data_IF_668187954155
#
_entry.id   IF_668187954155
#
_cell.length_a   1.000
_cell.length_b   1.000
_cell.length_c   1.000
_cell.angle_alpha   90.00
_cell.angle_beta   90.00
_cell.angle_gamma   90.00
#
_symmetry.space_group_name_H-M   'P 1'
#
loop_
_entity.id
_entity.type
_entity.pdbx_description
1 polymer ?
#
# COMPACT_ATOMS: atom_id res chain seq x y z
N UNK A 1 30.62 9.09 0.98
CA UNK A 1 30.52 8.68 2.75
C UNK A 1 32.01 9.88 3.20
N UNK A 2 32.69 9.32 2.44
CA UNK A 2 33.80 10.41 2.99
C UNK A 2 35.05 9.80 4.05
N UNK A 3 34.71 8.48 3.81
CA UNK A 3 35.78 7.99 4.98
C UNK A 3 36.83 8.07 5.36
N UNK A 4 37.33 8.36 4.38
CA UNK A 4 39.16 8.50 4.39
C UNK A 4 39.48 10.47 4.38
N UNK A 5 38.28 10.97 3.86
CA UNK A 5 38.86 12.65 3.27
C UNK A 5 37.98 13.60 3.66
N UNK A 6 36.69 12.93 5.03
CA UNK A 6 36.04 13.65 5.15
C UNK A 6 35.18 14.22 4.69
N UNK A 7 34.02 14.70 5.14
CA UNK A 7 32.48 15.37 4.10
C UNK A 7 31.97 16.35 5.02
N UNK A 8 32.14 17.48 5.04
CA UNK A 8 31.74 18.70 6.21
C UNK A 8 30.14 18.49 6.59
N UNK A 9 29.66 18.11 5.57
CA UNK A 9 28.03 17.69 5.44
C UNK A 9 27.68 16.70 6.30
N UNK A 10 28.58 15.79 6.44
CA UNK A 10 27.95 14.52 7.36
C UNK A 10 29.09 14.53 9.05
N UNK A 11 30.11 15.20 9.07
CA UNK A 11 31.02 14.58 9.86
C UNK A 11 30.79 15.80 11.03
N UNK A 12 29.67 16.64 11.31
CA UNK A 12 29.43 17.36 11.88
C UNK A 12 28.17 16.70 12.91
N UNK A 13 27.09 15.95 12.02
CA UNK A 13 26.05 15.24 12.61
C UNK A 13 26.31 14.41 13.99
N UNK A 14 25.56 14.56 15.38
CA UNK A 14 25.74 14.35 16.86
C UNK A 14 24.22 13.57 17.16
N UNK A 15 24.30 13.27 18.51
CA UNK A 15 23.40 12.93 19.20
C UNK A 15 22.20 13.64 19.11
N UNK A 16 22.40 15.34 19.47
CA UNK A 16 21.73 16.62 19.08
C UNK A 16 20.80 16.78 18.10
N UNK A 17 21.26 15.89 16.76
CA UNK A 17 20.57 15.70 15.52
C UNK A 17 19.32 14.89 15.63
N UNK A 18 19.61 14.01 16.52
CA UNK A 18 18.92 12.56 17.12
C UNK A 18 17.33 12.98 17.68
N UNK A 19 16.64 12.18 16.88
CA UNK A 19 14.88 12.14 17.67
C UNK A 19 14.74 13.93 17.97
N UNK A 20 14.84 14.65 17.25
CA UNK A 20 14.02 16.31 17.11
C UNK A 20 12.55 16.09 17.13
N UNK A 21 12.53 17.05 17.67
CA UNK A 21 10.70 17.21 17.46
C UNK A 21 10.54 17.34 16.08
N UNK A 22 10.91 17.71 15.36
CA UNK A 22 10.49 17.31 13.71
C UNK A 22 10.79 16.02 12.97
N UNK A 23 11.54 14.94 13.84
CA UNK A 23 11.85 14.15 13.49
C UNK A 23 10.42 13.14 13.96
N UNK A 24 9.52 13.38 15.23
CA UNK A 24 9.16 13.07 15.73
C UNK A 24 7.82 13.25 15.18
N UNK A 25 7.39 13.86 14.60
CA UNK A 25 5.65 14.82 13.44
C UNK A 25 6.07 14.50 12.42
N UNK A 26 7.11 14.01 12.22
CA UNK A 26 7.44 13.18 10.60
C UNK A 26 6.75 12.04 10.69
N UNK A 27 7.79 11.20 11.84
CA UNK A 27 6.60 9.78 12.11
C UNK A 27 5.32 9.88 12.31
N UNK A 28 4.82 11.02 13.41
CA UNK A 28 3.31 11.19 13.70
C UNK A 28 2.48 11.49 12.21
N UNK A 29 3.22 12.44 11.14
CA UNK A 29 2.35 12.27 9.79
C UNK A 29 2.42 11.01 9.16
N UNK A 30 3.93 10.48 8.83
CA UNK A 30 3.63 9.10 8.22
C UNK A 30 3.30 8.58 8.87
N UNK A 31 2.78 8.19 9.97
CA UNK A 31 1.79 7.45 10.49
C UNK A 31 0.36 7.72 10.30
N UNK A 32 -0.36 9.18 10.37
CA UNK A 32 -1.34 9.34 9.80
C UNK A 32 -2.03 9.34 8.25
N UNK A 33 -1.10 10.04 7.94
CA UNK A 33 -1.41 10.04 6.21
C UNK A 33 -1.43 8.75 5.76
N UNK A 34 -0.67 7.69 6.59
CA UNK A 34 -0.65 5.89 5.62
C UNK A 34 -1.87 5.49 6.09
N UNK A 35 -2.64 5.61 7.08
CA UNK A 35 -4.08 5.07 7.89
C UNK A 35 -4.88 4.98 6.60
N UNK A 36 -5.21 4.26 6.36
CA UNK A 36 -6.60 3.59 5.02
C UNK A 36 -7.78 3.03 6.02
N UNK A 37 -9.01 3.97 5.62
CA UNK A 37 -10.28 4.03 6.30
C UNK A 37 -11.07 2.74 5.10
N UNK A 38 -10.95 1.69 5.20
CA UNK A 38 -12.01 0.38 4.47
C UNK A 38 -13.25 0.72 4.45
N UNK A 39 -14.10 0.82 5.90
CA UNK A 39 -15.58 0.78 5.91
C UNK A 39 -15.93 1.76 6.74
N UNK A 40 -16.69 2.49 5.89
CA UNK A 40 -17.11 3.86 7.72
C UNK A 40 -18.92 4.21 7.01
N UNK A 41 -19.38 3.98 8.27
CA UNK A 41 -21.43 4.38 8.07
C UNK A 41 -21.68 5.04 8.73
N UNK A 42 -21.09 6.12 8.73
CA UNK A 42 -21.40 7.22 9.45
C UNK A 42 -20.83 7.98 10.40
N UNK A 43 -20.15 6.72 11.33
CA UNK A 43 -19.49 6.83 12.47
C UNK A 43 -17.76 7.24 12.70
N UNK A 44 -17.33 7.81 11.59
CA UNK A 44 -15.95 8.26 11.80
C UNK A 44 -16.04 9.14 10.55
N UNK A 45 -15.99 10.79 10.81
CA UNK A 45 -14.83 10.98 12.46
C UNK A 45 -16.03 10.83 13.51
N UNK A 46 -15.95 10.69 14.73
CA UNK A 46 -16.94 10.67 15.75
C UNK A 46 -17.11 12.19 16.10
N UNK A 47 -18.23 12.45 16.20
CA UNK A 47 -18.91 13.85 16.37
C UNK A 47 -18.69 14.49 17.14
N UNK A 48 -18.87 13.71 18.26
CA UNK A 48 -18.47 14.27 19.94
C UNK A 48 -17.73 13.23 20.32
N UNK A 49 -17.13 13.39 21.81
CA UNK A 49 -16.05 12.93 22.45
C UNK A 49 -17.58 11.39 23.01
N UNK A 50 -16.98 10.28 22.95
CA UNK A 50 -18.09 9.44 23.67
C UNK A 50 -17.57 9.44 25.36
N UNK A 51 -18.59 9.50 25.94
CA UNK A 51 -18.76 9.58 27.48
C UNK A 51 -17.89 8.38 28.36
N UNK A 52 -18.11 6.96 27.49
CA UNK A 52 -17.31 6.24 27.76
C UNK A 52 -16.77 5.15 26.54
N UNK A 53 -15.42 4.84 26.68
CA UNK A 53 -14.86 3.99 25.16
C UNK A 53 -14.32 2.65 26.10
N UNK A 54 -14.49 1.70 25.33
CA UNK A 54 -14.03 0.27 25.61
C UNK A 54 -13.21 0.04 24.00
N UNK A 55 -11.64 0.09 24.73
CA UNK A 55 -10.74 -0.46 23.93
C UNK A 55 -10.37 -2.20 23.89
N UNK A 56 -10.72 -2.50 23.61
CA UNK A 56 -10.70 -4.13 22.66
C UNK A 56 -9.78 -4.66 22.15
N UNK A 57 -9.03 -5.90 22.33
CA UNK A 57 -8.19 -6.51 21.68
C UNK A 57 -6.89 -6.61 21.71
N UNK A 58 -5.34 -7.26 20.96
CA UNK A 58 -4.33 -7.21 21.37
C UNK A 58 -3.26 -5.91 21.31
N UNK A 59 -3.98 -5.63 20.54
CA UNK A 59 -3.01 -4.23 20.14
C UNK A 59 -3.83 -3.08 20.88
N UNK A 60 -5.13 -2.85 21.73
CA UNK A 60 -5.24 -1.69 22.46
C UNK A 60 -4.25 -1.02 23.53
N UNK A 61 -3.68 -2.16 24.03
CA UNK A 61 -1.87 -1.19 24.35
C UNK A 61 -0.72 -1.59 24.03
N UNK A 62 -1.11 -1.91 23.01
CA UNK A 62 0.59 -2.18 22.12
C UNK A 62 2.04 -1.24 22.03
N UNK A 63 3.44 -1.46 22.81
CA UNK A 63 4.52 -0.98 22.49
C UNK A 63 4.66 -1.10 21.41
N UNK A 64 6.19 -2.28 21.00
CA UNK A 64 7.13 -2.52 20.34
C UNK A 64 6.44 -3.72 18.94
N UNK A 65 5.01 -3.76 19.08
CA UNK A 65 4.13 -4.28 18.25
C UNK A 65 3.98 -3.53 17.10
N UNK A 66 3.75 -1.99 17.47
CA UNK A 66 3.70 -0.53 16.79
C UNK A 66 4.79 -0.74 15.46
N UNK A 67 5.63 -1.25 15.52
CA UNK A 67 7.14 -1.22 15.02
C UNK A 67 7.52 -1.86 14.03
N UNK A 68 6.66 -2.85 14.14
CA UNK A 68 6.80 -4.20 13.39
C UNK A 68 8.16 -5.06 13.50
N UNK A 69 8.94 -5.01 12.37
CA UNK A 69 10.38 -5.64 12.36
C UNK A 69 11.56 -4.89 11.92
N UNK A 70 13.33 -5.35 12.17
CA UNK A 70 14.10 -4.55 11.87
C UNK A 70 14.43 -3.48 12.68
N UNK A 71 13.53 -2.81 13.80
CA UNK A 71 13.20 -1.54 14.84
C UNK A 71 14.27 -1.18 15.54
N UNK A 72 14.92 -0.39 15.80
CA UNK A 72 15.80 -0.14 16.54
C UNK A 72 15.02 0.09 18.26
N UNK A 73 15.81 0.50 19.42
CA UNK A 73 14.74 1.17 20.25
C UNK A 73 14.85 2.96 19.90
N UNK A 74 13.19 2.80 20.16
CA UNK A 74 12.40 3.79 20.01
C UNK A 74 12.51 4.65 21.42
N UNK A 75 12.64 5.90 21.19
CA UNK A 75 12.70 6.69 22.14
C UNK A 75 11.42 7.05 23.26
N UNK A 76 10.39 6.83 23.00
CA UNK A 76 9.30 6.30 23.22
C UNK A 76 8.10 5.57 21.91
N UNK A 77 7.10 4.97 22.70
CA UNK A 77 5.98 4.69 22.26
C UNK A 77 4.80 5.23 23.10
N UNK A 78 3.79 5.58 22.04
CA UNK A 78 3.13 5.80 22.65
C UNK A 78 1.72 5.00 22.15
N UNK A 79 1.13 4.37 22.82
CA UNK A 79 0.27 2.93 22.41
C UNK A 79 -1.70 3.48 22.38
N UNK A 80 -2.48 3.13 21.54
CA UNK A 80 -3.71 3.48 21.35
C UNK A 80 -4.68 3.88 22.35
N UNK A 81 -4.54 2.86 23.42
CA UNK A 81 -5.10 3.19 25.11
C UNK A 81 -4.07 4.51 25.46
N UNK A 82 -2.89 4.34 25.08
CA UNK A 82 -2.44 5.56 26.10
C UNK A 82 -2.87 7.00 25.48
N UNK A 83 -3.01 7.33 23.85
CA UNK A 83 -3.19 8.49 23.11
C UNK A 83 -4.91 8.37 23.21
N UNK A 84 -5.50 7.39 23.54
CA UNK A 84 -6.87 7.37 23.89
C UNK A 84 -7.44 8.15 25.51
N UNK A 85 -6.12 7.35 26.41
CA UNK A 85 -6.77 8.42 27.69
C UNK A 85 -6.32 9.57 28.14
N UNK A 86 -5.21 9.72 26.85
CA UNK A 86 -5.07 11.32 26.75
C UNK A 86 -5.98 11.98 26.29
N UNK A 87 -7.04 11.90 25.69
CA UNK A 87 -8.05 13.08 25.10
C UNK A 87 -9.30 12.59 25.16
N UNK A 88 -9.45 11.21 26.41
CA UNK A 88 -10.87 11.15 26.35
C UNK A 88 -11.01 10.50 27.99
N UNK A 89 -12.08 10.99 28.43
CA UNK A 89 -12.33 10.59 29.77
C UNK A 89 -12.62 9.70 30.45
N UNK A 90 -13.19 9.13 29.85
CA UNK A 90 -13.25 7.52 30.65
C UNK A 90 -13.00 6.51 28.86
N UNK A 91 -12.09 5.83 29.22
CA UNK A 91 -11.39 4.69 28.56
C UNK A 91 -11.43 3.47 28.79
N UNK A 92 -11.94 2.40 29.07
CA UNK A 92 -11.63 0.79 29.47
C UNK A 92 -10.95 -0.10 28.66
N UNK A 93 -10.27 -0.46 29.56
CA UNK A 93 -9.51 -2.04 28.67
C UNK A 93 -9.61 -3.25 28.94
N UNK A 94 -10.04 -3.95 27.85
CA UNK A 94 -9.51 -5.00 27.87
C UNK A 94 -8.81 -5.81 26.87
N UNK A 95 -7.90 -7.09 27.25
CA UNK A 95 -7.58 -7.60 26.24
C UNK A 95 -8.16 -8.29 25.06
N UNK A 96 -9.03 -9.50 26.09
CA UNK A 96 -10.33 -9.98 25.05
C UNK A 96 -9.80 -11.32 24.64
N UNK A 97 -8.61 -11.35 23.55
CA UNK A 97 -7.83 -12.31 23.09
C UNK A 97 -6.65 -11.94 22.83
N UNK A 98 -5.84 -12.97 22.48
CA UNK A 98 -4.05 -12.82 21.91
C UNK A 98 -4.55 -12.94 20.30
N UNK A 99 -2.93 -12.06 20.23
CA UNK A 99 -3.57 -12.42 18.24
C UNK A 99 -3.86 -13.78 17.87
N UNK A 100 -3.25 -14.93 18.50
CA UNK A 100 -3.80 -15.90 17.66
C UNK A 100 -3.56 -17.02 18.79
N UNK A 101 -4.66 -17.06 19.59
CA UNK A 101 -5.43 -17.96 20.47
C UNK A 101 -6.36 -18.05 20.21
N UNK A 102 -6.71 -19.64 21.13
CA UNK A 102 -8.06 -19.63 20.83
C UNK A 102 -8.80 -20.13 22.15
N UNK A 103 -8.45 -19.54 23.18
CA UNK A 103 -9.07 -19.44 24.39
C UNK A 103 -10.29 -18.35 24.38
N UNK A 104 -11.62 -18.60 24.98
CA UNK A 104 -12.30 -17.81 24.97
C UNK A 104 -12.12 -16.74 26.68
N UNK A 105 -11.70 -17.16 27.23
CA UNK A 105 -11.07 -17.32 28.91
C UNK A 105 -11.61 -15.47 29.01
N UNK A 106 -10.85 -14.99 28.61
CA UNK A 106 -10.81 -13.21 28.58
C UNK A 106 -12.66 -12.63 27.91
N UNK A 107 -12.90 -12.91 26.97
CA UNK A 107 -14.20 -12.53 26.26
C UNK A 107 -14.73 -12.16 27.29
N UNK A 108 -15.71 -12.73 28.76
CA UNK A 108 -16.39 -11.79 29.15
C UNK A 108 -16.10 -11.04 29.81
N UNK A 109 -15.10 -10.89 30.10
CA UNK A 109 -14.36 -9.44 30.76
C UNK A 109 -14.91 -8.48 29.66
N UNK A 110 -14.64 -8.77 28.44
CA UNK A 110 -14.74 -7.44 27.22
C UNK A 110 -15.49 -7.43 26.94
N UNK A 111 -16.53 -8.22 26.60
CA UNK A 111 -18.00 -8.07 26.78
C UNK A 111 -18.72 -7.29 28.09
N UNK A 112 -18.35 -7.22 28.83
CA UNK A 112 -18.61 -6.87 30.18
C UNK A 112 -18.12 -5.21 30.01
N UNK A 113 -17.19 -5.45 29.50
CA UNK A 113 -16.75 -3.52 29.51
C UNK A 113 -17.57 -3.09 27.97
N UNK A 114 -17.46 -3.78 26.88
CA UNK A 114 -17.99 -3.16 26.11
C UNK A 114 -19.18 -2.63 26.52
N UNK A 115 -20.63 -3.43 26.71
CA UNK A 115 -21.37 -3.50 27.24
C UNK A 115 -21.95 -2.10 27.80
N UNK A 116 -20.85 -1.72 28.84
CA UNK A 116 -20.72 -0.66 29.34
C UNK A 116 -20.45 0.36 28.67
N UNK A 117 -19.87 0.34 27.69
CA UNK A 117 -19.52 1.33 26.76
C UNK A 117 -20.46 2.18 25.45
N UNK A 118 -19.97 3.46 25.54
CA UNK A 118 -20.99 4.13 24.29
C UNK A 118 -20.42 4.24 22.68
N UNK A 119 -18.86 3.73 22.73
CA UNK A 119 -18.09 2.94 21.31
C UNK A 119 -17.33 2.02 22.31
N UNK A 120 -17.05 0.93 21.08
CA UNK A 120 -16.18 -0.20 21.30
C UNK A 120 -15.25 0.17 19.98
N UNK A 121 -14.14 -0.09 20.47
CA UNK A 121 -13.24 -0.02 19.33
C UNK A 121 -12.20 -1.39 19.51
N UNK A 122 -12.39 -1.93 18.88
CA UNK A 122 -11.71 -3.35 18.25
C UNK A 122 -10.26 -3.34 17.88
N UNK A 123 -9.10 -3.49 18.57
CA UNK A 123 -7.90 -2.79 17.81
C UNK A 123 -7.35 -4.72 18.06
N UNK A 124 -6.86 -5.15 16.78
CA UNK A 124 -6.30 -6.48 16.54
C UNK A 124 -5.59 -6.66 15.20
N UNK A 125 -5.93 -7.76 14.37
CA UNK A 125 -4.55 -7.93 13.01
C UNK A 125 -3.91 -9.01 13.06
N UNK A 126 -2.84 -8.79 12.39
CA UNK A 126 -1.24 -9.32 12.43
C UNK A 126 -0.28 -8.98 13.08
N UNK A 127 0.67 -9.49 13.86
CA UNK A 127 1.70 -8.71 14.37
C UNK A 127 2.94 -9.58 13.89
N UNK A 128 4.33 -9.51 14.08
CA UNK A 128 5.43 -10.25 14.12
C UNK A 128 5.64 -11.52 14.79
N UNK A 129 4.52 -11.81 15.49
CA UNK A 129 4.73 -13.09 15.70
C UNK A 129 4.12 -14.79 14.93
N UNK A 130 3.30 -13.75 13.61
CA UNK A 130 2.37 -14.62 12.77
C UNK A 130 3.07 -13.87 11.71
N UNK A 131 3.45 -12.70 11.03
CA UNK A 131 4.76 -12.28 10.00
C UNK A 131 5.96 -11.62 10.33
N UNK A 132 6.53 -12.44 9.67
CA UNK A 132 8.06 -12.32 10.11
C UNK A 132 9.00 -12.39 9.10
N UNK A 133 10.21 -12.49 9.48
CA UNK A 133 11.05 -12.90 8.52
C UNK A 133 11.77 -14.36 8.93
N UNK A 134 11.56 -15.29 7.76
CA UNK A 134 11.99 -16.47 7.84
C UNK A 134 10.40 -17.53 8.72
N UNK A 135 9.22 -16.27 8.70
CA UNK A 135 8.23 -16.79 9.01
C UNK A 135 7.04 -16.37 8.09
N UNK A 136 6.92 -17.29 7.23
CA UNK A 136 5.33 -16.79 6.22
C UNK A 136 4.21 -17.33 6.89
N UNK A 137 3.32 -16.55 6.52
CA UNK A 137 1.64 -17.27 7.16
C UNK A 137 1.06 -18.34 6.10
N UNK A 138 0.46 -19.38 6.86
CA UNK A 138 -0.03 -20.48 6.66
C UNK A 138 -1.67 -20.01 5.72
N UNK A 139 -1.79 -18.49 5.96
CA UNK A 139 -3.41 -18.48 5.67
C UNK A 139 -3.47 -16.86 5.55
N UNK A 140 -4.50 -16.42 4.96
CA UNK A 140 -4.90 -15.27 4.69
C UNK A 140 -6.21 -14.52 5.53
N UNK A 141 -6.28 -15.44 6.25
CA UNK A 141 -7.39 -15.55 7.58
C UNK A 141 -7.12 -14.56 8.68
N UNK A 142 -7.92 -13.87 9.16
CA UNK A 142 -7.48 -13.07 10.81
C UNK A 142 -7.08 -14.64 11.52
N UNK A 143 -5.85 -13.86 12.37
CA UNK A 143 -5.60 -15.25 13.00
C UNK A 143 -6.13 -15.38 14.41
N UNK A 144 -6.56 -16.57 15.18
CA UNK A 144 -6.97 -16.95 16.24
C UNK A 144 -8.12 -16.88 16.16
N UNK A 145 -8.69 -16.31 17.10
CA UNK A 145 -10.57 -16.44 17.50
C UNK A 145 -10.84 -14.65 17.78
N UNK A 146 -10.11 -13.74 16.95
CA UNK A 146 -10.50 -12.19 17.13
C UNK A 146 -11.63 -12.56 16.49
N UNK A 147 -12.07 -12.92 15.13
CA UNK A 147 -13.32 -12.46 14.83
C UNK A 147 -14.33 -13.15 15.22
N UNK A 148 -14.23 -14.03 16.00
CA UNK A 148 -14.82 -14.31 17.06
C UNK A 148 -15.57 -13.36 18.57
N UNK A 149 -14.55 -13.07 18.85
CA UNK A 149 -14.94 -11.76 20.10
C UNK A 149 -15.72 -10.54 19.18
N UNK A 150 -14.70 -10.14 17.97
CA UNK A 150 -15.35 -8.93 16.75
C UNK A 150 -17.15 -9.26 17.06
N UNK A 151 -17.25 -10.70 16.98
CA UNK A 151 -18.91 -10.87 16.63
C UNK A 151 -19.78 -10.77 17.82
N UNK A 152 -18.99 -11.49 18.53
CA UNK A 152 -19.63 -11.06 19.88
C UNK A 152 -19.79 -9.59 20.36
N UNK A 153 -18.74 -8.98 20.21
CA UNK A 153 -19.31 -7.44 20.69
C UNK A 153 -19.92 -6.68 19.57
N UNK A 154 -19.82 -6.69 18.35
CA UNK A 154 -20.55 -6.68 17.17
C UNK A 154 -22.47 -6.93 17.62
N UNK A 155 -23.12 -7.66 18.76
CA UNK A 155 -23.91 -8.13 19.17
C UNK A 155 -24.66 -7.14 20.12
N UNK A 156 -23.61 -6.62 20.47
CA UNK A 156 -24.13 -5.21 22.04
C UNK A 156 -25.39 -4.34 21.56
N UNK A 157 -25.38 -4.02 20.05
CA UNK A 157 -26.36 -3.05 20.04
C UNK A 157 -25.16 -1.30 20.13
N UNK A 158 -24.02 -1.47 20.12
CA UNK A 158 -22.98 -0.56 20.68
C UNK A 158 -22.65 -0.04 18.88
N UNK A 159 -22.13 1.31 18.75
CA UNK A 159 -20.78 1.56 17.70
C UNK A 159 -19.90 0.70 17.97
N UNK A 160 -19.07 0.32 16.82
CA UNK A 160 -18.07 -0.46 16.47
C UNK A 160 -17.64 -0.27 15.56
N UNK A 161 -16.31 0.16 15.81
CA UNK A 161 -15.21 0.46 15.03
C UNK A 161 -13.87 -0.79 15.14
N UNK A 162 -13.52 -1.27 13.89
CA UNK A 162 -11.91 -2.13 13.70
C UNK A 162 -11.20 -1.39 13.53
N UNK A 163 -9.77 -1.48 14.22
CA UNK A 163 -8.50 -1.01 13.55
C UNK A 163 -7.67 -2.29 13.30
N UNK A 164 -7.84 -2.82 12.28
CA UNK A 164 -6.76 -3.53 11.88
C UNK A 164 -5.20 -3.31 11.73
N UNK A 165 -4.09 -3.90 12.04
CA UNK A 165 -2.74 -3.48 12.08
C UNK A 165 -1.88 -5.06 11.57
N UNK A 166 -0.99 -4.98 11.05
CA UNK A 166 -0.23 -6.04 10.15
C UNK A 166 0.42 -5.25 9.06
N UNK A 167 1.45 -5.86 8.25
CA UNK A 167 1.91 -5.30 7.04
C UNK A 167 1.20 -6.12 5.87
N UNK A 168 1.07 -7.63 6.10
CA UNK A 168 0.05 -8.32 5.44
C UNK A 168 -1.24 -7.82 5.84
N UNK A 169 -2.22 -7.88 4.58
CA UNK A 169 -3.91 -8.31 4.88
C UNK A 169 -4.42 -9.38 5.45
N UNK A 170 -5.11 -9.57 6.20
CA UNK A 170 -6.07 -10.20 6.50
C UNK A 170 -7.50 -10.13 5.61
N UNK A 171 -8.53 -10.88 5.91
CA UNK A 171 -9.35 -11.32 4.86
C UNK A 171 -10.76 -10.76 5.84
N UNK A 172 -10.98 -9.52 5.23
CA UNK A 172 -11.84 -8.77 5.76
C UNK A 172 -13.69 -9.11 5.35
N UNK A 173 -13.80 -9.98 4.58
CA UNK A 173 -15.12 -10.17 4.03
C UNK A 173 -16.50 -10.23 5.06
N UNK A 174 -15.89 -11.36 6.41
CA UNK A 174 -16.92 -11.45 7.54
C UNK A 174 -17.09 -9.92 8.43
N UNK A 175 -15.92 -8.99 8.26
CA UNK A 175 -16.20 -7.31 8.93
C UNK A 175 -16.73 -6.33 7.70
N UNK A 176 -16.89 -6.57 6.92
CA UNK A 176 -17.20 -6.17 5.62
C UNK A 176 -19.01 -6.24 5.78
N UNK A 177 -19.09 -7.78 5.67
CA UNK A 177 -20.60 -8.04 5.45
C UNK A 177 -21.40 -7.97 6.87
N UNK A 178 -20.32 -7.56 8.10
CA UNK A 178 -21.49 -7.06 9.35
C UNK A 178 -21.70 -5.96 9.28
N UNK A 179 -23.32 -5.34 9.09
CA UNK A 179 -23.62 -4.25 9.04
C UNK A 179 -23.55 -3.56 10.86
N UNK A 180 -23.08 -4.70 11.69
CA UNK A 180 -23.12 -3.77 12.76
C UNK A 180 -21.15 -3.33 13.35
N UNK A 181 -20.53 -3.92 12.37
CA UNK A 181 -19.23 -3.18 12.14
C UNK A 181 -19.74 -1.86 11.46
N UNK A 182 -19.55 -0.53 12.21
CA UNK A 182 -19.62 0.80 11.21
C UNK A 182 -18.07 1.25 11.13
N UNK A 183 -17.29 0.57 11.64
CA UNK A 183 -15.60 1.69 10.70
C UNK A 183 -14.81 0.81 10.65
N UNK A 184 -14.05 0.27 9.58
CA UNK A 184 -12.91 -0.63 10.21
C UNK A 184 -11.62 0.42 8.93
N UNK A 185 -10.44 0.63 9.88
CA UNK A 185 -9.20 1.13 9.80
C UNK A 185 -8.63 -0.10 8.94
N UNK A 186 -7.49 0.21 8.13
CA UNK A 186 -5.99 -0.15 8.47
C UNK A 186 -5.05 0.15 8.49
N UNK A 187 -4.10 -0.28 9.65
CA UNK A 187 -3.16 0.93 10.28
C UNK A 187 -1.75 0.55 9.87
N UNK A 188 -1.73 -0.54 9.81
CA UNK A 188 -0.57 -1.13 9.56
C UNK A 188 0.70 -1.44 10.53
N UNK A 189 1.93 -0.58 10.69
CA UNK A 189 2.80 -0.47 11.93
C UNK A 189 2.87 0.80 11.65
N UNK A 190 2.29 1.00 12.82
CA UNK A 190 2.26 2.86 12.74
C UNK A 190 3.38 3.62 13.29
N UNK A 191 4.05 2.34 13.93
CA UNK A 191 5.75 2.81 14.34
C UNK A 191 5.54 4.28 15.87
N UNK A 192 6.30 4.67 16.56
CA UNK A 192 6.07 5.65 18.01
C UNK A 192 5.22 6.17 17.84
N UNK A 193 4.16 6.94 16.89
CA UNK A 193 2.92 7.73 17.40
C UNK A 193 1.86 7.31 16.69
N UNK A 194 1.83 6.14 16.18
CA UNK A 194 0.60 5.68 15.82
C UNK A 194 -0.25 5.14 16.81
N UNK A 195 -0.37 5.40 18.32
CA UNK A 195 -1.17 5.48 18.94
C UNK A 195 -2.36 6.86 18.36
N UNK A 196 -1.55 7.92 18.74
CA UNK A 196 -1.71 9.33 18.61
C UNK A 196 -2.28 9.59 17.44
N UNK A 197 -2.20 8.96 16.09
CA UNK A 197 -2.23 8.84 14.59
C UNK A 197 -4.11 8.27 14.36
N UNK A 198 -3.89 7.27 15.25
CA UNK A 198 -5.24 6.60 14.95
C UNK A 198 -6.14 7.68 16.06
N UNK A 199 -5.82 7.63 16.83
CA UNK A 199 -7.16 8.84 17.74
C UNK A 199 -7.36 9.55 16.80
N UNK A 200 -6.65 10.76 16.46
CA UNK A 200 -6.82 11.92 15.27
C UNK A 200 -7.53 11.51 14.31
N UNK A 201 -6.86 10.85 13.72
CA UNK A 201 -8.12 9.66 12.57
C UNK A 201 -9.76 10.17 12.90
N UNK A 202 -10.01 9.09 14.06
CA UNK A 202 -11.37 8.61 14.46
C UNK A 202 -11.75 10.16 15.03
N UNK A 203 -11.19 10.99 15.35
CA UNK A 203 -11.34 12.19 15.70
C UNK A 203 -12.09 13.18 14.85
N UNK A 204 -11.63 12.99 13.45
CA UNK A 204 -11.29 13.85 11.98
C UNK A 204 -10.30 15.38 12.77
N UNK A 205 -9.46 14.96 14.25
CA UNK A 205 -8.51 16.34 14.01
C UNK A 205 -7.14 15.42 12.46
N UNK A 206 -6.99 14.51 12.20
CA UNK A 206 -6.74 14.43 10.75
C UNK A 206 -7.74 13.74 9.49
N UNK A 207 -7.78 13.82 8.59
CA UNK A 207 -8.42 13.59 7.91
C UNK A 207 -7.67 11.67 6.98
N UNK A 208 -8.40 10.97 6.88
CA UNK A 208 -7.40 9.94 6.41
C UNK A 208 -8.02 9.86 4.76
N UNK A 209 -6.27 9.71 4.49
CA UNK A 209 -6.70 9.33 2.81
C UNK A 209 -5.43 8.90 2.25
N UNK A 210 -5.29 7.70 3.04
CA UNK A 210 -4.08 6.26 3.05
C UNK A 210 -4.97 5.43 2.10
N UNK A 211 -3.82 4.51 0.98
CA UNK A 211 -3.90 3.66 0.18
C UNK A 211 -3.80 2.39 0.75
N UNK A 212 -4.81 1.47 0.14
CA UNK A 212 -3.98 -0.04 0.08
C UNK A 212 -2.42 -0.18 -0.44
N UNK A 213 -1.88 -0.39 -0.50
CA UNK A 213 -0.47 -0.54 -0.96
C UNK A 213 -0.60 -2.50 -1.64
N UNK A 214 -1.63 -2.83 -1.57
CA UNK A 214 -1.50 -4.61 -1.49
C UNK A 214 -2.80 -4.61 -1.81
N UNK A 215 -3.33 -5.50 -2.61
CA UNK A 215 -4.82 -6.42 -2.51
C UNK A 215 -4.84 -7.24 -1.16
N UNK A 216 -6.22 -6.86 -0.62
CA UNK A 216 -6.54 -7.69 0.05
C UNK A 216 -7.68 -9.02 -0.70
N UNK A 217 -6.75 -10.04 -0.47
CA UNK A 217 -7.33 -11.55 -1.14
C UNK A 217 -8.34 -12.38 -0.29
N UNK A 218 -9.03 -12.49 -0.28
CA UNK A 218 -10.18 -13.40 0.11
C UNK A 218 -9.57 -14.59 0.50
N UNK A 219 -9.40 -15.99 1.80
CA UNK A 219 -8.33 -16.21 2.11
C UNK A 219 -8.06 -18.05 1.64
N UNK A 220 -9.13 -18.12 0.82
CA UNK A 220 -9.12 -19.58 -0.10
C UNK A 220 -8.34 -19.26 -1.12
N UNK A 221 -7.61 -17.51 -1.39
CA UNK A 221 -6.39 -17.35 -2.37
C UNK A 221 -5.00 -18.03 -1.90
N UNK A 222 -4.70 -18.23 -0.86
CA UNK A 222 -3.86 -18.84 -0.38
C UNK A 222 -3.86 -20.01 -0.50
N UNK A 223 -4.91 -21.16 -0.91
CA UNK A 223 -4.90 -22.16 -1.12
C UNK A 223 -4.89 -22.85 -2.84
N UNK A 224 -4.82 -21.45 -3.67
CA UNK A 224 -5.23 -21.43 -5.18
C UNK A 224 -4.02 -21.04 -5.67
N UNK A 225 -3.03 -20.43 -4.95
CA UNK A 225 -1.86 -20.20 -5.45
C UNK A 225 -0.25 -20.35 -4.47
N UNK A 226 -0.08 -21.60 -4.91
CA UNK A 226 1.26 -22.00 -4.17
C UNK A 226 2.19 -20.75 -4.20
N UNK A 227 3.09 -20.84 -2.75
CA UNK A 227 4.15 -20.11 -2.05
C UNK A 227 4.96 -20.06 -3.40
N UNK A 228 5.51 -21.09 -3.88
CA UNK A 228 6.64 -21.18 -4.73
C UNK A 228 6.22 -21.20 -6.10
N UNK A 229 5.60 -20.24 -6.74
CA UNK A 229 4.87 -20.25 -7.80
C UNK A 229 5.23 -18.83 -8.27
N UNK A 230 6.65 -18.78 -9.11
CA UNK A 230 6.32 -17.33 -9.23
C UNK A 230 5.55 -16.02 -10.62
N UNK A 231 4.89 -17.10 -11.09
CA UNK A 231 4.24 -16.91 -12.26
C UNK A 231 3.13 -15.51 -11.58
N UNK A 232 3.24 -14.31 -12.64
CA UNK A 232 2.04 -13.18 -12.34
C UNK A 232 0.77 -13.56 -13.35
N UNK A 233 0.93 -14.20 -13.86
CA UNK A 233 -0.53 -14.53 -15.40
C UNK A 233 -1.47 -15.46 -14.89
N UNK A 234 -2.75 -15.24 -14.84
CA UNK A 234 -3.50 -16.58 -15.12
C UNK A 234 -3.51 -17.60 -15.90
N UNK A 235 -3.48 -18.66 -15.52
CA UNK A 235 -3.82 -19.65 -16.52
C UNK A 235 -5.00 -19.57 -17.54
N UNK A 236 -4.62 -20.19 -18.25
CA UNK A 236 -5.90 -20.42 -19.57
C UNK A 236 -6.86 -21.51 -19.08
N UNK A 237 -6.84 -22.30 -18.02
CA UNK A 237 -7.52 -23.30 -17.59
C UNK A 237 -8.41 -22.91 -16.14
N UNK A 238 -7.93 -21.72 -15.77
CA UNK A 238 -8.53 -21.03 -14.34
C UNK A 238 -8.25 -21.41 -13.54
N UNK A 239 -7.37 -22.53 -13.44
CA UNK A 239 -6.85 -23.09 -12.23
C UNK A 239 -5.64 -22.29 -11.15
N UNK A 240 -5.23 -21.46 -12.09
CA UNK A 240 -4.58 -20.28 -11.66
C UNK A 240 -4.98 -19.10 -11.39
N UNK A 241 -5.26 -18.23 -10.93
CA UNK A 241 -6.40 -16.81 -10.80
C UNK A 241 -4.99 -15.90 -10.86
N UNK A 242 -3.81 -15.65 -11.34
CA UNK A 242 -2.87 -14.74 -11.39
C UNK A 242 -2.46 -13.98 -10.12
N UNK A 243 -1.93 -13.22 -10.11
CA UNK A 243 -1.12 -12.62 -8.94
C UNK A 243 -1.13 -11.14 -9.14
N UNK A 244 -1.22 -10.15 -7.58
CA UNK A 244 -1.45 -8.65 -8.13
C UNK A 244 -2.81 -8.05 -8.42
N UNK A 245 -3.37 -6.97 -8.26
CA UNK A 245 -4.48 -6.27 -9.14
C UNK A 245 -4.50 -6.26 -10.71
N UNK A 246 -3.09 -6.69 -11.32
CA UNK A 246 -2.69 -6.34 -12.39
C UNK A 246 -3.32 -7.70 -12.95
N UNK A 247 -3.34 -8.67 -12.73
CA UNK A 247 -3.34 -10.00 -13.31
C UNK A 247 -4.39 -10.69 -12.81
N UNK A 248 -4.94 -10.64 -10.84
CA UNK A 248 -5.77 -11.58 -10.55
C UNK A 248 -7.15 -11.26 -10.85
N UNK A 249 -7.75 -13.00 -11.49
CA UNK A 249 -9.07 -12.90 -12.12
C UNK A 249 -9.87 -13.01 -11.31
N UNK A 250 -10.16 -12.87 -10.03
CA UNK A 250 -11.22 -12.87 -9.06
C UNK A 250 -11.39 -11.86 -7.98
N UNK A 251 -12.47 -11.77 -7.22
CA UNK A 251 -12.88 -10.65 -6.41
C UNK A 251 -11.84 -10.38 -5.58
N UNK A 252 -11.55 -9.28 -5.05
CA UNK A 252 -10.38 -8.49 -4.54
C UNK A 252 -11.38 -8.37 -3.59
N UNK A 253 -11.23 -8.89 -1.59
CA UNK A 253 -11.90 -8.36 -0.78
C UNK A 253 -12.21 -6.94 -0.41
N UNK A 254 -10.71 -6.46 -0.80
CA UNK A 254 -10.58 -5.03 -1.08
C UNK A 254 -9.24 -4.58 -1.91
N UNK A 255 -9.35 -4.01 -2.55
CA UNK A 255 -8.55 -4.03 -3.89
C UNK A 255 -7.42 -2.83 -3.50
N UNK A 256 -6.29 -3.20 -4.03
CA UNK A 256 -4.88 -2.65 -4.67
C UNK A 256 -5.53 -0.94 -4.66
N UNK A 257 -4.97 0.00 -4.24
CA UNK A 257 -5.43 1.50 -4.19
C UNK A 257 -6.76 1.60 -3.40
N UNK A 258 -7.22 1.46 -2.48
CA UNK A 258 -8.39 1.67 -2.10
C UNK A 258 -8.49 2.46 -0.71
N UNK A 259 -9.03 3.19 -0.45
CA UNK A 259 -8.73 4.18 0.51
C UNK A 259 -9.76 4.92 0.34
N UNK A 260 -10.85 5.26 1.69
CA UNK A 260 -12.25 6.25 1.63
C UNK A 260 -11.60 7.62 2.23
N UNK A 261 -12.25 8.75 2.44
CA UNK A 261 -12.20 9.68 2.67
C UNK A 261 -13.01 9.83 3.79
N UNK A 262 -13.04 11.07 4.65
CA UNK A 262 -14.25 12.08 5.40
C UNK A 262 -14.84 13.02 4.21
N UNK A 263 -14.48 13.39 3.22
CA UNK A 263 -15.28 14.15 2.17
C UNK A 263 -15.02 13.52 0.80
N UNK A 264 -16.15 13.66 0.13
CA UNK A 264 -16.49 13.48 -1.10
C UNK A 264 -15.12 14.47 -2.44
N UNK A 265 -15.32 14.31 -3.47
CA UNK A 265 -14.27 14.92 -4.17
C UNK A 265 -14.93 14.53 -5.52
N UNK A 266 -15.28 16.08 -6.58
CA UNK A 266 -15.49 15.54 -7.99
C UNK A 266 -13.56 15.95 -8.88
N UNK A 267 -13.98 15.77 -9.84
CA UNK A 267 -11.96 15.28 -10.96
C UNK A 267 -12.97 15.81 -12.51
N UNK A 268 -12.06 17.00 -12.83
CA UNK A 268 -11.33 16.96 -14.11
C UNK A 268 -10.56 17.26 -14.88
N UNK A 269 -9.62 16.89 -15.53
CA UNK A 269 -8.70 16.98 -16.46
C UNK A 269 -8.36 18.36 -16.32
N UNK A 270 -7.12 19.31 -15.86
CA UNK A 270 -7.19 20.70 -15.97
C UNK A 270 -6.25 21.00 -17.47
N UNK A 271 -5.65 20.20 -18.23
CA UNK A 271 -5.06 20.44 -19.34
C UNK A 271 -6.13 19.56 -20.79
N UNK A 272 -6.73 19.63 -20.72
CA UNK A 272 -8.00 18.60 -22.11
C UNK A 272 -7.14 18.69 -22.94
N UNK A 273 -6.87 19.94 -23.48
CA UNK A 273 -6.64 20.76 -24.94
C UNK A 273 -4.61 20.47 -25.33
N UNK A 274 -4.26 19.43 -24.33
CA UNK A 274 -2.46 18.68 -24.92
C UNK A 274 -2.66 17.64 -25.15
N UNK A 275 -3.88 16.32 -24.65
CA UNK A 275 -3.73 14.99 -25.03
C UNK A 275 -3.99 15.03 -26.38
N UNK A 276 -3.09 14.24 -27.06
CA UNK A 276 -3.18 13.74 -28.30
C UNK A 276 -3.90 12.28 -28.62
N UNK A 277 -5.04 12.20 -29.09
CA UNK A 277 -5.39 11.47 -28.58
C UNK A 277 -4.88 9.64 -30.40
N UNK A 278 -4.01 10.38 -30.91
CA UNK A 278 -3.23 9.47 -31.88
C UNK A 278 -1.45 9.91 -31.54
N UNK A 279 -0.87 9.23 -31.41
CA UNK A 279 0.56 9.77 -31.08
C UNK A 279 1.42 8.31 -31.75
N UNK A 280 1.74 8.96 -33.13
CA UNK A 280 3.16 8.06 -33.32
C UNK A 280 4.12 7.69 -32.72
N UNK A 281 4.78 6.20 -33.02
CA UNK A 281 5.13 5.34 -31.61
C UNK A 281 6.73 6.10 -32.30
N UNK A 282 7.16 6.55 -33.47
CA UNK A 282 8.71 7.29 -33.95
C UNK A 282 8.68 8.60 -33.43
N UNK A 283 7.55 9.26 -32.93
CA UNK A 283 8.10 10.60 -32.50
C UNK A 283 8.41 10.63 -31.06
N UNK A 284 7.88 9.52 -29.92
CA UNK A 284 8.46 8.84 -28.67
C UNK A 284 10.07 8.32 -29.19
N UNK A 285 10.42 7.96 -30.35
CA UNK A 285 11.67 7.68 -30.78
C UNK A 285 13.13 8.25 -30.63
N UNK A 286 12.38 9.68 -31.52
CA UNK A 286 13.59 10.37 -32.42
C UNK A 286 14.56 11.95 -31.96
N UNK A 287 15.53 11.81 -31.39
CA UNK A 287 17.11 12.46 -32.49
C UNK A 287 18.52 12.90 -31.44
N UNK A 288 18.48 12.09 -30.45
CA UNK A 288 19.59 12.22 -29.75
C UNK A 288 20.06 10.98 -29.36
N UNK A 289 19.47 9.91 -29.20
CA UNK A 289 20.59 8.88 -28.27
C UNK A 289 21.30 8.41 -29.19
N UNK A 290 22.83 9.39 -29.09
CA UNK A 290 23.85 8.74 -29.82
C UNK A 290 24.42 7.70 -28.34
N UNK A 291 24.67 6.46 -28.22
CA UNK A 291 25.72 5.89 -27.52
C UNK A 291 26.97 7.36 -26.91
N UNK A 292 26.99 8.13 -26.53
CA UNK A 292 27.81 9.04 -26.37
C UNK A 292 28.95 9.07 -25.12
N UNK A 293 29.89 8.92 -25.43
CA UNK A 293 31.39 8.45 -24.35
C UNK A 293 31.59 10.20 -24.08
N UNK A 294 30.75 10.47 -23.18
CA UNK A 294 31.38 11.90 -22.41
C UNK A 294 29.91 13.07 -22.43
N UNK A 295 29.79 13.36 -21.30
CA UNK A 295 29.48 15.05 -20.76
C UNK A 295 28.22 15.33 -20.85
N UNK A 296 27.20 14.81 -21.65
CA UNK A 296 25.45 15.12 -21.47
C UNK A 296 24.61 14.21 -20.75
N UNK A 297 23.84 15.21 -19.71
CA UNK A 297 23.04 13.98 -18.91
C UNK A 297 21.67 13.43 -19.83
N UNK A 298 22.19 12.40 -20.93
CA UNK A 298 20.67 11.71 -21.32
C UNK A 298 20.52 10.58 -20.39
N UNK A 299 19.80 10.06 -19.28
CA UNK A 299 19.12 9.36 -18.36
C UNK A 299 19.08 7.84 -19.55
N UNK A 300 18.92 7.02 -18.69
CA UNK A 300 18.08 5.52 -19.61
C UNK A 300 16.04 6.28 -20.93
N UNK A 301 16.31 5.40 -21.35
CA UNK A 301 14.74 6.05 -22.67
C UNK A 301 14.01 5.77 -22.00
N UNK A 302 13.59 4.48 -21.02
CA UNK A 302 12.48 4.05 -20.12
C UNK A 302 12.14 5.54 -19.27
N UNK A 303 13.17 6.63 -18.70
CA UNK A 303 12.96 7.61 -17.57
C UNK A 303 12.48 8.92 -18.10
N UNK A 304 12.40 8.93 -20.14
CA UNK A 304 11.61 10.41 -20.12
C UNK A 304 10.21 10.36 -20.06
N UNK A 305 10.07 11.64 -19.80
CA UNK A 305 8.58 11.85 -19.87
C UNK A 305 8.24 11.70 -20.91
N UNK A 306 6.72 11.10 -21.21
CA UNK A 306 6.46 10.85 -22.38
C UNK A 306 5.29 11.93 -22.06
N UNK A 307 4.24 11.87 -21.17
CA UNK A 307 3.32 13.68 -20.91
C UNK A 307 2.90 13.35 -19.60
N UNK A 308 2.45 14.70 -19.16
CA UNK A 308 2.07 14.48 -17.52
C UNK A 308 0.64 15.04 -17.82
N UNK A 309 -0.20 13.89 -17.20
CA UNK A 309 -1.68 14.44 -16.87
C UNK A 309 -1.70 14.94 -15.35
N UNK A 310 -2.09 16.16 -15.70
CA UNK A 310 -2.89 17.15 -14.42
C UNK A 310 -4.77 17.10 -14.35
N UNK A 311 -4.80 16.50 -13.10
CA UNK A 311 -6.01 16.37 -12.48
C UNK A 311 -6.49 17.19 -11.49
N UNK A 312 -7.32 17.98 -11.63
CA UNK A 312 -7.82 19.23 -10.64
C UNK A 312 -9.19 18.35 -9.94
N UNK A 313 -8.89 18.24 -8.61
CA UNK A 313 -10.02 17.62 -7.49
C UNK A 313 -10.08 18.77 -7.16
N UNK A 314 -11.43 18.76 -6.84
CA UNK A 314 -12.49 19.73 -6.45
C UNK A 314 -12.97 19.01 -4.96
N UNK A 315 -12.55 19.80 -3.71
CA UNK A 315 -13.50 19.22 -2.40
C UNK A 315 -14.79 19.64 -2.10
N UNK A 316 -16.01 18.85 -2.39
CA UNK A 316 -17.63 18.63 -2.87
C UNK A 316 -18.04 18.47 -1.44
N UNK A 317 -17.29 18.06 -0.29
CA UNK A 317 -18.22 17.70 0.86
C UNK A 317 -17.80 19.16 2.14
N UNK A 318 -17.70 18.07 3.00
CA UNK A 318 -17.72 19.61 3.88
C UNK A 318 -16.48 19.56 4.97
N UNK A 319 -15.58 18.84 4.79
CA UNK A 319 -14.17 18.65 5.63
C UNK A 319 -12.93 18.63 5.19
N UNK A 320 -11.65 19.41 5.36
CA UNK A 320 -10.56 19.52 4.51
C UNK A 320 -10.23 18.21 4.29
N UNK A 321 -9.51 17.39 3.34
CA UNK A 321 -8.58 16.17 3.27
C UNK A 321 -7.65 16.40 2.32
N UNK A 322 -6.63 15.80 2.73
CA UNK A 322 -6.03 15.09 1.78
C UNK A 322 -6.58 14.27 0.50
N UNK A 323 -5.99 14.61 -0.94
CA UNK A 323 -6.17 13.06 -2.01
C UNK A 323 -5.20 12.45 -2.48
N UNK A 324 -4.77 11.38 -2.68
CA UNK A 324 -4.28 10.71 -3.47
C UNK A 324 -4.67 10.04 -4.42
N UNK A 325 -3.86 10.84 -5.76
CA UNK A 325 -4.15 10.24 -7.28
C UNK A 325 -3.10 9.14 -7.43
N UNK A 326 -4.29 7.71 -7.80
CA UNK A 326 -3.39 7.14 -8.37
C UNK A 326 -3.86 7.19 -10.24
N UNK A 327 -2.83 6.86 -10.68
CA UNK A 327 -2.80 6.82 -12.48
C UNK A 327 -2.53 5.69 -12.62
N UNK A 328 -3.75 5.07 -13.24
CA UNK A 328 -3.64 3.74 -13.80
C UNK A 328 -3.43 3.68 -15.61
N UNK A 329 -2.90 2.68 -16.01
CA UNK A 329 -2.81 2.58 -17.53
C UNK A 329 -3.41 0.74 -17.83
N UNK A 330 -4.06 1.25 -18.85
CA UNK A 330 -4.65 -0.62 -19.29
C UNK A 330 -4.38 -0.22 -20.96
N UNK A 331 -4.82 -1.64 -21.87
CA UNK A 331 -4.45 -1.76 -23.01
C UNK A 331 -5.21 -3.22 -23.21
N UNK A 332 -6.40 -3.01 -23.87
CA UNK A 332 -6.76 -4.17 -24.74
C UNK A 332 -6.16 -4.79 -25.72
N UNK A 333 -5.45 -4.19 -26.60
CA UNK A 333 -4.72 -5.10 -27.97
C UNK A 333 -3.31 -4.56 -27.96
N UNK A 334 -2.43 -3.71 -27.27
CA UNK A 334 -1.34 -3.71 -27.11
C UNK A 334 -0.14 -4.19 -26.75
N UNK A 335 0.02 -5.19 -27.76
CA UNK A 335 1.18 -6.23 -27.13
C UNK A 335 0.54 -7.52 -27.26
N UNK A 336 1.44 -8.81 -26.52
CA UNK A 336 1.10 -10.15 -26.21
C UNK A 336 0.29 -10.21 -25.51
N UNK A 337 -0.51 -10.52 -25.64
CA UNK A 337 -1.55 -11.32 -24.37
C UNK A 337 -0.85 -12.03 -23.53
N UNK A 338 -1.50 -12.51 -22.38
CA UNK A 338 -2.52 -11.90 -21.59
C UNK A 338 -2.67 -10.54 -21.76
N UNK A 339 -3.44 -9.60 -21.39
CA UNK A 339 -3.48 -8.49 -20.88
C UNK A 339 -3.71 -8.34 -19.61
N UNK A 340 -2.95 -7.24 -18.72
CA UNK A 340 -3.19 -7.19 -17.34
C UNK A 340 -4.41 -6.36 -17.44
N UNK A 341 -4.92 -6.59 -16.32
CA UNK A 341 -6.48 -5.17 -15.87
C UNK A 341 -5.94 -4.26 -16.19
N UNK A 342 -4.98 -3.77 -15.32
CA UNK A 342 -4.09 -2.15 -15.34
C UNK A 342 -2.99 -2.04 -14.59
N UNK A 343 -2.11 -1.07 -14.65
CA UNK A 343 -0.94 -0.95 -13.89
C UNK A 343 -0.79 0.80 -13.42
N UNK A 344 -0.10 0.70 -12.34
CA UNK A 344 0.07 1.75 -11.71
C UNK A 344 1.28 2.57 -12.50
N UNK A 345 1.06 4.00 -13.40
CA UNK A 345 2.24 4.40 -13.77
C UNK A 345 2.77 6.18 -13.23
N UNK A 346 2.05 6.43 -12.41
CA UNK A 346 2.10 7.75 -11.67
C UNK A 346 1.14 7.85 -10.21
N UNK A 347 1.50 8.31 -9.47
CA UNK A 347 1.05 8.61 -8.30
C UNK A 347 1.37 10.29 -7.60
N UNK A 348 0.57 10.66 -6.88
CA UNK A 348 0.63 11.99 -6.62
C UNK A 348 -0.41 11.99 -4.97
N UNK A 349 -0.06 13.50 -4.38
CA UNK A 349 -0.97 13.50 -3.04
C UNK A 349 -1.13 14.90 -2.67
N UNK A 350 -2.40 15.60 -3.15
CA UNK A 350 -2.35 17.14 -2.98
C UNK A 350 -2.96 16.89 -1.17
N UNK A 351 -2.68 18.19 -0.45
CA UNK A 351 -2.58 18.24 0.60
C UNK A 351 -4.07 18.84 1.45
N UNK A 352 -4.64 18.90 2.10
CA UNK A 352 -5.07 19.67 3.43
C UNK A 352 -6.10 20.17 1.96
N UNK A 353 -6.93 20.27 1.09
CA UNK A 353 -7.90 20.41 0.15
C UNK A 353 -9.22 21.04 1.45
N UNK A 354 -9.69 22.38 1.11
CA UNK A 354 -10.37 22.99 2.20
C UNK A 354 -11.73 22.35 1.50
N UNK A 355 -12.65 22.40 2.45
CA UNK A 355 -14.62 22.38 1.68
C UNK A 355 -14.85 23.12 0.41
N UNK A 356 -14.72 23.42 -0.41
CA UNK A 356 -14.81 24.39 -1.53
C UNK A 356 -13.91 24.45 -2.72
N UNK A 357 -12.78 24.17 -2.14
CA UNK A 357 -11.26 24.29 -2.82
C UNK A 357 -11.53 23.04 -3.55
N UNK A 358 -10.15 23.57 -4.94
CA UNK A 358 -9.30 22.74 -5.64
C UNK A 358 -8.03 22.64 -5.20
N UNK A 359 -7.64 21.38 -5.77
CA UNK A 359 -5.97 21.41 -6.10
C UNK A 359 -5.84 20.54 -7.24
N UNK A 360 -4.62 20.75 -8.21
CA UNK A 360 -4.30 20.32 -8.89
C UNK A 360 -3.36 19.36 -8.81
N UNK A 361 -3.35 17.92 -9.00
CA UNK A 361 -2.13 17.17 -9.22
C UNK A 361 -1.20 16.90 -9.95
N UNK A 362 0.12 17.05 -10.48
CA UNK A 362 0.71 16.65 -11.95
C UNK A 362 1.03 14.94 -11.54
N UNK A 363 0.80 14.50 -12.73
CA UNK A 363 0.85 12.53 -12.30
C UNK A 363 1.49 12.43 -14.19
N UNK A 364 3.38 12.85 -13.81
CA UNK A 364 4.33 12.56 -14.95
C UNK A 364 4.33 11.34 -15.21
N UNK A 365 3.57 10.77 -16.51
CA UNK A 365 4.30 9.24 -16.86
C UNK A 365 5.51 9.48 -17.71
N UNK A 366 6.66 8.12 -17.27
CA UNK A 366 7.83 7.90 -17.98
C UNK A 366 7.36 7.31 -19.35
N UNK A 367 7.88 6.93 -20.00
CA UNK A 367 8.28 6.21 -21.36
C UNK A 367 8.15 4.17 -21.20
N UNK A 368 9.08 3.93 -20.28
CA UNK A 368 9.06 2.93 -19.25
C UNK A 368 7.69 2.69 -18.85
N UNK A 369 6.59 3.27 -18.22
CA UNK A 369 5.53 2.59 -17.78
C UNK A 369 4.48 2.12 -18.82
N UNK A 370 4.96 2.91 -20.18
CA UNK A 370 4.10 2.42 -21.34
C UNK A 370 4.35 1.24 -21.92
N UNK A 371 6.10 0.43 -20.93
CA UNK A 371 6.67 -0.90 -22.01
C UNK A 371 5.52 -1.73 -21.44
N UNK A 372 5.40 -2.88 -22.26
CA UNK A 372 5.52 -4.28 -22.07
C UNK A 372 6.46 -5.09 -22.41
N UNK A 373 6.55 -6.27 -21.36
CA UNK A 373 7.49 -6.91 -21.76
C UNK A 373 6.96 -8.04 -23.22
N UNK A 374 8.65 -8.86 -23.84
CA UNK A 374 8.10 -9.47 -24.83
C UNK A 374 8.59 -10.69 -24.29
N UNK A 375 8.80 -11.89 -25.24
CA UNK A 375 8.92 -13.69 -24.75
C UNK A 375 10.22 -13.55 -24.34
N UNK A 376 11.10 -12.34 -24.96
CA UNK A 376 12.67 -12.02 -24.45
C UNK A 376 12.88 -11.96 -23.51
N UNK A 377 11.78 -10.83 -23.03
CA UNK A 377 11.72 -10.28 -21.76
C UNK A 377 11.96 -8.40 -22.05
N UNK A 378 12.62 -8.02 -23.08
CA UNK A 378 12.72 -6.96 -23.74
C UNK A 378 11.34 -5.69 -22.97
N UNK A 379 11.51 -4.93 -22.96
CA UNK A 379 10.53 -3.83 -22.56
C UNK A 379 10.22 -3.33 -24.10
N UNK A 380 9.31 -2.85 -24.35
CA UNK A 380 8.47 -2.44 -25.72
C UNK A 380 7.34 -1.67 -25.70
N UNK A 381 7.12 -0.46 -26.42
CA UNK A 381 5.97 0.33 -26.54
C UNK A 381 5.64 -0.25 -27.68
N UNK A 382 4.38 -0.95 -27.55
CA UNK A 382 3.68 -1.39 -28.32
C UNK A 382 2.49 -0.54 -28.94
N UNK A 383 2.39 -0.27 -30.67
CA UNK A 383 0.66 0.03 -31.10
C UNK A 383 -0.56 -0.75 -30.39
N UNK A 384 -1.35 0.25 -30.68
CA UNK A 384 -2.90 -0.29 -30.27
C UNK A 384 -3.64 0.87 -29.14
N UNK A 385 -4.62 0.42 -28.62
CA UNK A 385 -5.45 1.74 -27.86
C UNK A 385 -4.92 1.13 -26.60
N UNK A 386 -5.10 2.58 -25.62
CA UNK A 386 -4.57 2.80 -24.38
C UNK A 386 -5.32 3.69 -23.88
N UNK A 387 -5.76 3.52 -22.57
CA UNK A 387 -6.54 3.91 -21.34
C UNK A 387 -6.15 4.40 -20.15
N UNK A 388 -5.45 5.46 -20.06
CA UNK A 388 -5.60 6.20 -18.63
C UNK A 388 -6.57 6.42 -17.81
N UNK A 389 -6.66 6.17 -16.73
CA UNK A 389 -7.77 6.40 -15.61
C UNK A 389 -7.27 6.59 -14.27
N UNK A 390 -7.52 7.64 -13.72
CA UNK A 390 -7.31 8.23 -12.02
C UNK A 390 -8.36 7.18 -11.38
N UNK A 391 -7.41 6.81 -10.52
CA UNK A 391 -8.18 6.17 -9.64
C UNK A 391 -8.09 4.64 -9.33
N UNK A 392 -8.92 3.88 -8.36
CA UNK A 392 -9.69 2.61 -9.10
C UNK A 392 -10.50 2.06 -9.47
N UNK A 393 -11.49 2.99 -9.23
CA UNK A 393 -12.73 3.11 -10.31
C UNK A 393 -13.04 4.06 -11.64
N UNK A 394 -11.76 4.57 -11.64
CA UNK A 394 -11.31 5.39 -12.86
C UNK A 394 -12.62 6.79 -12.82
N UNK A 395 -12.21 7.78 -12.26
CA UNK A 395 -13.33 8.85 -11.43
C UNK A 395 -13.40 9.62 -13.22
N UNK A 396 -12.10 9.82 -13.50
CA UNK A 396 -11.95 10.18 -15.15
C UNK A 396 -10.66 9.37 -15.99
N UNK A 397 -11.27 9.74 -17.17
CA UNK A 397 -10.07 8.75 -17.79
C UNK A 397 -10.23 9.09 -19.62
N UNK A 398 -9.15 9.00 -20.25
CA UNK A 398 -8.54 9.25 -21.39
C UNK A 398 -8.17 8.67 -21.82
N UNK A 399 -8.60 8.33 -23.31
CA UNK A 399 -8.41 6.90 -24.36
C UNK A 399 -7.55 7.96 -25.54
N UNK A 400 -6.09 6.60 -25.92
CA UNK A 400 -5.14 7.31 -27.33
C UNK A 400 -4.94 6.02 -27.63
N UNK A 401 -4.59 6.33 -28.98
CA UNK A 401 -3.85 5.45 -29.51
C UNK A 401 -2.53 5.79 -29.86
N UNK A 402 -1.49 4.48 -29.85
CA UNK A 402 -0.14 4.84 -29.77
C UNK A 402 -0.34 3.94 -31.39
N UNK A 403 0.40 4.92 -32.61
CA UNK A 403 0.75 3.45 -33.69
C UNK A 403 2.25 3.76 -34.66
N UNK A 404 2.21 2.72 -35.76
CA UNK A 404 3.60 2.33 -36.25
C UNK A 404 4.20 1.57 -35.40
N UNK A 405 5.21 1.01 -35.79
CA UNK A 405 5.99 0.28 -35.55
C UNK A 405 6.40 0.43 -34.26
N UNK A 406 6.30 -1.16 -33.33
CA UNK A 406 6.86 -1.21 -31.86
C UNK A 406 7.95 -0.48 -31.70
N UNK A 407 8.56 0.37 -30.19
CA UNK A 407 9.58 0.78 -29.85
C UNK A 407 10.54 -0.22 -28.72
N UNK A 408 11.69 -0.67 -28.68
CA UNK A 408 12.03 -0.82 -27.51
C UNK A 408 12.44 -0.06 -26.93
N UNK A 409 12.66 -0.41 -25.50
CA UNK A 409 12.79 1.18 -24.69
C UNK A 409 14.19 0.50 -23.85
N UNK A 410 13.85 -1.21 -23.76
CA UNK A 410 15.11 -1.69 -22.84
C UNK A 410 15.19 -3.03 -23.37
N UNK A 411 16.40 -3.40 -23.48
CA UNK A 411 16.84 -5.24 -23.83
C UNK A 411 17.39 -6.18 -22.84
N UNK A 412 16.11 -6.79 -22.08
CA UNK A 412 16.75 -7.63 -21.40
C UNK A 412 18.23 -8.75 -22.17
N UNK A 413 19.21 -8.82 -21.07
CA UNK A 413 20.54 -8.93 -21.41
C UNK A 413 20.25 -11.09 -21.65
N UNK A 414 20.61 -10.96 -22.83
CA UNK A 414 20.90 -12.77 -23.45
C UNK A 414 21.76 -13.16 -22.05
N UNK A 415 20.69 -13.87 -21.70
CA UNK A 415 21.95 -14.90 -20.32
C UNK A 415 22.96 -15.48 -20.70
N UNK A 416 24.38 -15.41 -20.56
CA UNK A 416 25.29 -15.83 -21.38
C UNK A 416 25.65 -17.02 -20.90
N UNK A 417 25.70 -17.73 -21.94
CA UNK A 417 25.60 -19.64 -21.73
C UNK A 417 27.01 -19.63 -21.39
N UNK A 418 27.58 -20.20 -20.02
CA UNK A 418 29.09 -20.24 -19.89
C UNK A 418 29.16 -22.11 -19.78
N UNK A 419 29.66 -22.21 -21.59
CA UNK A 419 30.46 -23.78 -21.29
C UNK A 419 31.76 -23.44 -20.70
N UNK A 420 31.66 -23.67 -19.45
CA UNK A 420 33.17 -24.19 -18.79
C UNK A 420 33.05 -25.66 -18.97
N UNK A 421 33.75 -26.31 -20.01
CA UNK A 421 34.86 -27.23 -19.76
C UNK A 421 36.22 -26.48 -18.97
N UNK A 422 35.95 -27.11 -17.62
CA UNK A 422 37.36 -26.97 -16.97
C UNK A 422 38.26 -28.19 -17.80
N UNK A 423 38.86 -28.02 -18.20
CA UNK A 423 40.40 -28.71 -18.65
C UNK A 423 41.09 -29.40 -17.15
N UNK A 424 40.22 -30.35 -16.78
CA UNK A 424 40.95 -31.15 -16.09
C UNK A 424 42.52 -31.82 -16.36
N UNK A 425 43.33 -31.11 -15.81
CA UNK A 425 44.17 -31.61 -16.21
C UNK A 425 44.90 -32.71 -15.21
N UNK A 426 44.90 -33.91 -15.28
CA UNK A 426 45.22 -35.36 -14.18
C UNK A 426 46.56 -35.05 -14.15
N UNK A 427 46.88 -34.50 -13.43
CA UNK A 427 48.64 -34.39 -12.72
C UNK A 427 48.75 -36.34 -13.34
N UNK A 428 49.46 -36.71 -13.80
CA UNK A 428 50.37 -38.10 -14.24
C UNK A 428 51.24 -38.05 -12.60
N UNK A 429 50.88 -39.30 -11.90
CA UNK A 429 51.06 -40.08 -10.90
C UNK A 429 52.71 -40.49 -11.16
N UNK A 430 53.66 -39.60 -12.27
CA UNK A 430 54.95 -39.88 -12.17
C UNK A 430 55.66 -39.01 -11.30
N UNK A 431 55.43 -38.63 -9.53
CA UNK A 431 56.68 -37.90 -9.07
C UNK A 431 56.42 -38.71 -7.44
N UNK A 432 56.71 -40.01 -7.49
CA UNK A 432 56.34 -40.72 -6.38
C UNK A 432 57.59 -41.61 -6.96
N UNK A 433 58.90 -41.43 -7.07
CA UNK A 433 59.80 -42.31 -6.89
C UNK A 433 60.98 -41.40 -7.10
N UNK A 434 61.96 -41.54 -5.79
CA UNK A 434 63.17 -40.40 -5.60
C UNK A 434 63.18 -40.02 -4.16
#
# INVERSE_FOLDING_TARGET
>A
VGFFDGQEEYTNLGWSDVNLPSSQALAYKAAWEGITLIKNDGLLPLQSEPARVAFIGPYGNATEQLQGIYAGVAPYLVSPLQAASAQWSSVDYALGTQINASSTENFTEAINIASSADLIVYLGGLDSTVERETIDRPTLAWPGNQLDLINELSNLDKPLAVVQFGGGQVDDSPLLANDNVKALLWAGYPGQEGGNAIVDVMTGKQSPAGRLTTTQYPAEFADQVGLFNPDLRPNENGSYPGRTYKWYTGDAVVPFGFGLHYTDFDFEWAEHSRMHHKIPIHALGHKHWKPHHGHEKSGPMDTKVFTTLSACIKNVGSRSSDYVGLLFLSTPDAGPAPYPDKWLVSYSRAHDIQAGESATIALPVELGWLARANEEGDLVVYPGHYTFSLDIDAKISFDFELFGEPLVVDTLAERGTYNFTVPVYPQSNELIAG
#
